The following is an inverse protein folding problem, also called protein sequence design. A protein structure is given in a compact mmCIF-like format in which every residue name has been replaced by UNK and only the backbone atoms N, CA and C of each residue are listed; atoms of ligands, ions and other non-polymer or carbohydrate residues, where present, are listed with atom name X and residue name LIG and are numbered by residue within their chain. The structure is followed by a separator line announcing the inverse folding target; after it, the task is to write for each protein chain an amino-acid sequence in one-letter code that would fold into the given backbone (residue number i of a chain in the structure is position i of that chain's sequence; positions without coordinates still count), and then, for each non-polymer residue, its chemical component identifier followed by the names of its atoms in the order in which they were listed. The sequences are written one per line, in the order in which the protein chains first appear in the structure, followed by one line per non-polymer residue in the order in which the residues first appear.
data_IF_996524825461
#
_entry.id   IF_996524825461
#
_cell.length_a   1.000
_cell.length_b   1.000
_cell.length_c   1.000
_cell.angle_alpha   90.00
_cell.angle_beta   90.00
_cell.angle_gamma   90.00
#
_symmetry.space_group_name_H-M   'P 1'
#
loop_
_entity.id
_entity.type
_entity.pdbx_description
1 polymer ?
#
# COMPACT_ATOMS: atom_id res chain seq x y z
N UNK A 1 9.73 -15.78 -1.85
CA UNK A 1 9.50 -14.99 -1.85
C UNK A 1 10.87 -13.94 -2.65
N UNK A 2 11.68 -13.66 -1.99
CA UNK A 2 13.09 -13.43 -2.06
C UNK A 2 13.86 -14.11 -2.99
N UNK A 3 13.88 -14.71 -3.26
CA UNK A 3 14.22 -15.76 -4.32
C UNK A 3 13.63 -15.60 -5.72
N UNK A 4 12.77 -15.63 -5.54
CA UNK A 4 11.86 -15.00 -7.18
C UNK A 4 12.12 -13.39 -7.21
N UNK A 5 12.25 -12.86 -6.28
CA UNK A 5 12.74 -11.18 -6.78
C UNK A 5 13.80 -10.92 -6.93
N UNK A 6 14.89 -11.73 -6.36
CA UNK A 6 16.37 -11.74 -7.15
C UNK A 6 16.23 -12.15 -8.35
N UNK A 7 15.40 -12.96 -8.83
CA UNK A 7 15.91 -13.63 -10.46
C UNK A 7 15.03 -12.17 -11.20
N UNK A 8 14.38 -11.27 -10.75
CA UNK A 8 13.94 -9.97 -11.98
C UNK A 8 14.65 -8.82 -11.70
N UNK A 9 15.79 -9.40 -12.16
CA UNK A 9 16.64 -8.59 -12.47
C UNK A 9 16.37 -7.35 -13.37
N UNK A 10 15.40 -7.29 -14.17
CA UNK A 10 15.25 -6.44 -15.43
C UNK A 10 13.70 -5.72 -14.76
N UNK A 11 12.90 -5.81 -13.54
CA UNK A 11 12.09 -4.87 -13.47
C UNK A 11 12.70 -4.04 -12.07
N UNK A 12 12.33 -2.55 -12.07
CA UNK A 12 12.72 -1.81 -11.12
C UNK A 12 11.93 -1.72 -9.36
N UNK A 13 12.59 -2.65 -9.02
CA UNK A 13 11.87 -2.92 -7.20
C UNK A 13 11.38 -1.62 -6.60
N UNK A 14 9.98 -1.89 -6.03
CA UNK A 14 9.65 -1.10 -5.15
C UNK A 14 8.85 -1.41 -4.13
N UNK A 15 9.15 -1.06 -2.46
CA UNK A 15 8.67 -1.76 -1.83
C UNK A 15 7.23 -0.71 -1.09
N UNK A 16 6.04 -1.18 -0.75
CA UNK A 16 5.02 -0.20 -0.33
C UNK A 16 5.81 0.54 0.93
N UNK A 17 5.80 1.43 1.25
CA UNK A 17 5.76 2.42 2.73
C UNK A 17 4.74 1.74 3.68
N UNK A 18 4.77 2.05 5.07
CA UNK A 18 4.28 1.43 6.00
C UNK A 18 2.72 1.47 5.79
N UNK A 19 1.69 0.43 5.80
CA UNK A 19 0.04 0.41 5.29
C UNK A 19 -0.04 -0.34 6.67
N UNK A 20 -1.47 -0.62 7.54
CA UNK A 20 -1.63 -1.53 8.06
C UNK A 20 -2.88 -2.32 7.27
N UNK A 21 -2.75 -3.32 7.42
CA UNK A 21 -3.65 -4.61 6.77
C UNK A 21 -5.48 -4.41 7.69
N UNK A 22 -6.26 -4.75 6.22
CA UNK A 22 -7.91 -4.46 6.90
C UNK A 22 -8.23 -5.49 6.60
N UNK A 23 -7.69 -6.74 5.86
CA UNK A 23 -8.06 -7.82 5.69
C UNK A 23 -8.13 -8.67 6.76
N UNK A 24 -9.50 -9.53 6.95
CA UNK A 24 -9.73 -10.63 7.91
C UNK A 24 -8.60 -11.42 8.64
N UNK A 25 -7.55 -11.75 8.35
CA UNK A 25 -6.29 -12.77 8.65
C UNK A 25 -5.49 -11.99 9.66
N UNK A 26 -5.11 -10.40 8.65
CA UNK A 26 -4.29 -9.91 9.67
C UNK A 26 -4.44 -8.48 9.76
N UNK A 27 -5.94 -8.22 9.93
CA UNK A 27 -6.07 -6.94 10.42
C UNK A 27 -5.37 -6.61 11.61
N UNK A 28 -5.16 -4.90 11.35
CA UNK A 28 -4.54 -4.40 12.14
C UNK A 28 -2.74 -4.76 12.09
N UNK A 29 -2.31 -5.81 11.71
CA UNK A 29 -1.22 -5.80 11.61
C UNK A 29 0.11 -5.00 10.31
N UNK A 30 1.37 -4.54 10.54
CA UNK A 30 1.78 -3.42 9.69
C UNK A 30 2.52 -4.74 8.51
N UNK A 31 2.69 -3.75 7.64
CA UNK A 31 3.30 -4.66 6.47
C UNK A 31 2.44 -6.24 6.17
N UNK A 32 1.27 -7.01 6.45
CA UNK A 32 0.97 -8.16 6.49
C UNK A 32 -0.26 -7.90 5.23
N UNK A 33 -0.51 -7.47 4.27
CA UNK A 33 -1.15 -6.01 3.29
C UNK A 33 -1.43 -7.92 2.14
N UNK A 34 -2.67 -7.82 1.85
CA UNK A 34 -2.65 -9.19 0.42
C UNK A 34 -2.14 -8.38 -0.71
N UNK A 35 -2.31 -9.20 -1.84
CA UNK A 35 -2.17 -9.26 -2.57
C UNK A 35 -3.19 -7.79 -3.38
N UNK A 36 -4.50 -7.67 -3.16
CA UNK A 36 -5.27 -6.24 -3.62
C UNK A 36 -5.26 -5.34 -2.77
N UNK A 37 -4.81 -5.89 -1.35
CA UNK A 37 -4.53 -4.16 -0.59
C UNK A 37 -3.28 -3.89 -1.68
N UNK A 38 -1.84 -4.55 -1.25
CA UNK A 38 -0.81 -3.75 -1.98
C UNK A 38 -0.74 -3.00 -3.30
N UNK A 39 -1.71 -3.80 -4.33
CA UNK A 39 -2.05 -3.00 -5.45
C UNK A 39 -2.84 -1.97 -5.25
N UNK A 40 -3.71 -2.06 -4.46
CA UNK A 40 -4.86 -1.00 -4.16
C UNK A 40 -3.62 0.25 -3.69
N UNK A 41 -2.96 0.28 -3.08
CA UNK A 41 -1.98 0.88 -2.29
C UNK A 41 -1.35 1.94 -3.55
N UNK A 42 -0.80 0.76 -4.42
CA UNK A 42 -0.20 1.11 -5.22
C UNK A 42 -1.04 2.01 -6.24
N UNK A 43 -1.67 2.00 -6.60
CA UNK A 43 -2.86 2.62 -7.52
C UNK A 43 -2.89 3.85 -6.75
N UNK A 44 -3.26 3.86 -5.15
CA UNK A 44 -3.80 5.26 -4.37
C UNK A 44 -2.56 6.40 -4.66
N UNK A 45 -1.71 5.94 -4.54
CA UNK A 45 -0.02 6.53 -4.31
C UNK A 45 0.51 6.91 -5.94
N UNK A 46 0.32 6.23 -6.88
CA UNK A 46 0.16 6.64 -8.25
C UNK A 46 -1.04 7.68 -8.52
N UNK A 47 -1.79 8.39 -7.97
CA UNK A 47 -2.66 9.23 -8.13
C UNK A 47 -4.21 8.04 -8.82
N UNK A 48 -4.39 6.87 -8.43
CA UNK A 48 -5.07 6.01 -9.08
C UNK A 48 -6.65 5.58 -8.14
N UNK A 49 -6.70 6.44 -7.75
CA UNK A 49 -7.59 6.35 -6.67
C UNK A 49 -9.14 5.78 -6.67
N UNK A 50 -9.79 6.57 -8.32
CA UNK A 50 -10.78 5.10 -8.49
C UNK A 50 -10.64 3.72 -8.56
N UNK A 51 -9.67 3.70 -9.08
CA UNK A 51 -9.07 1.82 -10.01
C UNK A 51 -8.71 1.29 -8.33
N UNK A 52 -8.10 2.04 -7.26
CA UNK A 52 -8.22 1.75 -6.04
C UNK A 52 -9.35 1.30 -5.15
N UNK A 53 -10.21 1.63 -5.59
CA UNK A 53 -11.68 1.80 -4.81
C UNK A 53 -12.38 1.35 -5.37
N UNK A 54 -12.17 0.75 -6.58
CA UNK A 54 -12.65 -0.26 -8.05
C UNK A 54 -12.67 -1.53 -7.58
N UNK A 55 -10.71 -1.97 -7.55
CA UNK A 55 -10.44 -3.19 -6.94
C UNK A 55 -10.54 -3.76 -5.82
N UNK A 56 -10.71 -2.65 -4.40
CA UNK A 56 -11.40 -3.15 -3.44
C UNK A 56 -12.78 -3.32 -3.09
N UNK A 57 -13.37 -2.52 -3.90
CA UNK A 57 -15.16 -3.15 -3.79
C UNK A 57 -15.84 -4.05 -4.19
N UNK A 58 -14.64 -5.02 -4.71
CA UNK A 58 -14.94 -6.96 -5.02
C UNK A 58 -14.75 -7.37 -3.50
N UNK A 59 -14.23 -6.73 -2.31
CA UNK A 59 -14.16 -7.34 -1.05
C UNK A 59 -14.61 -6.19 -0.12
N UNK A 60 -15.93 -7.37 0.41
CA UNK A 60 -16.61 -6.94 1.55
C UNK A 60 -15.93 -5.86 2.63
N UNK A 61 -14.81 -6.07 3.14
CA UNK A 61 -13.65 -5.68 3.88
C UNK A 61 -12.97 -4.14 2.89
N UNK A 62 -12.81 -4.14 2.06
CA UNK A 62 -12.23 -3.70 1.07
C UNK A 62 -12.26 -2.22 1.38
N UNK A 63 -13.10 -1.51 1.97
CA UNK A 63 -13.29 -0.22 2.01
C UNK A 63 -12.62 0.62 3.39
N UNK A 64 -12.41 -0.45 4.17
CA UNK A 64 -11.90 -0.33 5.27
C UNK A 64 -10.49 -0.29 5.55
N UNK A 65 -10.01 -1.03 4.22
CA UNK A 65 -8.29 -0.68 3.79
C UNK A 65 -8.41 0.82 3.57
N UNK A 66 -9.02 1.32 2.75
CA UNK A 66 -8.86 2.98 2.08
C UNK A 66 -8.87 3.76 3.76
N UNK A 67 -10.00 3.45 4.31
CA UNK A 67 -10.33 4.35 5.75
C UNK A 67 -9.27 4.22 6.88
N UNK A 68 -9.02 3.25 7.36
CA UNK A 68 -7.73 2.48 8.13
C UNK A 68 -6.45 3.70 7.56
N UNK A 69 -6.18 4.10 6.93
CA UNK A 69 -4.73 3.95 6.27
C UNK A 69 -4.98 5.88 5.49
N UNK A 70 -5.97 6.12 5.43
CA UNK A 70 -6.49 7.29 4.81
C UNK A 70 -5.51 8.43 4.14
N UNK A 71 -5.00 8.73 6.07
CA UNK A 71 -4.15 10.13 5.88
C UNK A 71 -2.39 9.31 5.74
N UNK A 72 -2.14 8.26 5.62
CA UNK A 72 -0.76 7.86 5.37
C UNK A 72 -1.28 7.81 3.56
N UNK A 73 -1.96 6.99 3.27
CA UNK A 73 -2.12 7.35 1.66
C UNK A 73 -2.56 8.57 0.82
N UNK A 74 -2.84 9.51 1.46
CA UNK A 74 -2.80 11.30 0.98
C UNK A 74 -1.19 11.24 1.27
N UNK A 75 -0.72 11.07 2.29
CA UNK A 75 0.12 11.96 2.23
C UNK A 75 1.44 11.07 1.61
N UNK A 76 1.31 9.83 0.97
CA UNK A 76 2.32 9.26 0.00
C UNK A 76 1.69 9.88 -1.04
N UNK A 77 0.42 9.70 -1.65
CA UNK A 77 0.74 10.22 -2.78
C UNK A 77 0.32 11.87 -3.27
N UNK A 78 1.13 12.70 -2.03
CA UNK A 78 1.40 13.53 -2.42
C UNK A 78 2.95 14.03 -1.92
N UNK A 79 3.63 12.81 -1.68
CA UNK A 79 5.02 12.67 -1.61
C UNK A 79 6.08 12.87 -3.17
N UNK A 80 6.97 13.53 -3.15
CA UNK A 80 7.91 14.09 -4.63
C UNK A 80 8.68 13.18 -5.13
N UNK A 81 9.23 12.17 -3.75
CA UNK A 81 10.01 11.34 -3.71
C UNK A 81 9.85 10.06 -3.13
N UNK A 82 11.12 8.78 -2.76
CA UNK A 82 10.98 8.07 -2.02
C UNK A 82 11.61 8.44 -0.69
N UNK A 83 12.27 9.48 -0.36
CA UNK A 83 12.90 10.25 0.63
C UNK A 83 11.67 11.05 1.64
N UNK A 84 10.96 11.39 0.44
CA UNK A 84 9.94 12.17 1.68
C UNK A 84 8.71 11.18 2.41
N UNK A 85 8.61 10.08 1.46
CA UNK A 85 8.14 8.70 2.07
C UNK A 85 8.56 8.14 2.90
N UNK A 86 9.73 8.01 3.00
CA UNK A 86 10.71 7.45 4.41
C UNK A 86 10.40 8.52 5.33
N UNK A 87 10.19 9.90 5.11
CA UNK A 87 9.90 10.49 6.59
C UNK A 87 8.61 10.52 6.99
N UNK A 88 7.62 10.35 6.13
CA UNK A 88 5.99 10.07 6.30
C UNK A 88 6.25 8.73 7.20
N UNK A 89 6.64 8.20 7.03
CA UNK A 89 6.54 6.65 7.55
C UNK A 89 7.41 6.36 9.00
N UNK A 90 8.05 7.38 9.04
CA UNK A 90 8.98 7.31 10.34
C UNK A 90 8.52 7.81 11.43
N UNK A 91 7.46 8.85 10.93
CA UNK A 91 6.78 9.53 12.20
C UNK A 91 5.74 8.25 13.13
N UNK A 92 5.47 7.04 12.11
CA UNK A 92 4.51 6.01 12.33
C UNK A 92 5.19 4.52 12.73
N UNK A 93 6.57 4.53 12.83
CA UNK A 93 7.53 3.58 13.63
C UNK A 93 7.82 3.59 14.72
#
# INVERSE_FOLDING_TARGET
AEEVFRKLHHIRQRALPYLVAANPVNFGKPFKLTTVEAFAAALYILGKREQSSLILGKFKWGHTFLELNHQLLEEYAHAKDSSEIIAIQSEYL
#
